data_IF_318375437264
#
_entry.id   IF_318375437264
#
_cell.length_a   1.000
_cell.length_b   1.000
_cell.length_c   1.000
_cell.angle_alpha   90.00
_cell.angle_beta   90.00
_cell.angle_gamma   90.00
#
_symmetry.space_group_name_H-M   'P 1'
#
loop_
_entity.id
_entity.type
_entity.pdbx_description
1 polymer ?
#
# COMPACT_ATOMS: atom_id res chain seq x y z
N UNK A 1 -3.32 2.69 -5.99
CA UNK A 1 -3.42 2.01 -7.11
C UNK A 1 -2.66 1.36 -7.83
N UNK A 2 -0.96 2.29 -7.99
CA UNK A 2 0.18 1.38 -8.40
C UNK A 2 0.20 0.03 -7.99
N UNK A 3 0.25 0.02 -6.18
CA UNK A 3 0.83 -1.08 -5.78
C UNK A 3 -0.12 -2.32 -5.73
N UNK A 4 -1.19 -2.11 -5.46
CA UNK A 4 -2.38 -2.92 -6.26
C UNK A 4 -2.35 -3.75 -7.51
N UNK A 5 -2.45 -2.32 -8.80
CA UNK A 5 -1.95 -2.72 -10.39
C UNK A 5 -0.88 -3.54 -10.48
N UNK A 6 0.80 -3.67 -9.62
CA UNK A 6 1.45 -4.10 -9.78
C UNK A 6 1.74 -5.78 -9.25
N UNK A 7 1.09 -5.79 -8.26
CA UNK A 7 0.66 -7.21 -7.68
C UNK A 7 -0.39 -8.14 -8.23
N UNK A 8 -1.17 -7.40 -8.83
CA UNK A 8 -2.31 -8.36 -9.53
C UNK A 8 -1.56 -8.65 -10.36
N UNK A 9 -0.86 -7.87 -11.47
CA UNK A 9 -0.31 -7.99 -12.60
C UNK A 9 0.42 -9.06 -12.99
N UNK A 10 1.28 -9.07 -11.86
CA UNK A 10 2.42 -10.04 -11.43
C UNK A 10 1.51 -11.25 -10.96
N UNK A 11 1.01 -11.57 -10.09
CA UNK A 11 -0.03 -13.27 -10.09
C UNK A 11 -0.69 -13.20 -11.11
N UNK A 12 -1.33 -12.35 -11.51
CA UNK A 12 -2.14 -12.79 -12.89
C UNK A 12 -1.13 -13.57 -14.17
N UNK A 13 -0.32 -12.40 -14.17
CA UNK A 13 1.02 -13.24 -15.20
C UNK A 13 1.42 -14.66 -14.74
N UNK A 14 1.90 -14.83 -13.80
CA UNK A 14 2.43 -16.30 -13.19
C UNK A 14 1.14 -16.95 -13.42
N UNK A 15 -0.14 -17.19 -13.31
CA UNK A 15 -1.54 -17.66 -13.53
C UNK A 15 -1.59 -18.10 -14.93
N UNK A 16 -1.09 -16.98 -15.76
CA UNK A 16 -1.62 -16.96 -16.92
C UNK A 16 -0.69 -17.68 -17.78
N UNK A 17 1.07 -17.95 -17.08
CA UNK A 17 1.76 -18.64 -17.36
C UNK A 17 2.07 -20.21 -16.98
N UNK A 18 1.19 -20.77 -16.26
CA UNK A 18 0.79 -21.63 -16.02
C UNK A 18 -0.09 -22.55 -16.76
N UNK A 19 -1.38 -21.98 -16.73
CA UNK A 19 -2.56 -22.00 -18.00
C UNK A 19 -1.86 -22.10 -19.21
N UNK A 20 -0.88 -21.14 -19.63
CA UNK A 20 -0.55 -21.44 -21.01
C UNK A 20 0.39 -22.27 -21.51
N UNK A 21 1.50 -22.97 -20.22
CA UNK A 21 2.66 -23.63 -20.47
C UNK A 21 1.88 -25.11 -20.61
N UNK A 22 0.87 -25.18 -19.58
CA UNK A 22 -0.32 -26.33 -19.66
C UNK A 22 -0.83 -26.93 -21.43
N UNK A 23 -1.36 -25.69 -21.53
CA UNK A 23 -2.54 -25.73 -23.18
C UNK A 23 -1.41 -26.08 -23.89
N UNK A 24 -0.20 -25.37 -24.07
CA UNK A 24 0.89 -24.87 -25.11
C UNK A 24 1.51 -27.03 -25.05
N UNK A 25 1.70 -27.61 -23.93
CA UNK A 25 2.44 -28.74 -23.56
C UNK A 25 1.04 -30.05 -23.83
N UNK A 26 -0.06 -29.99 -23.63
CA UNK A 26 -1.38 -30.34 -24.35
C UNK A 26 -1.49 -30.66 -26.03
N UNK A 27 -1.32 -29.35 -26.36
CA UNK A 27 -1.39 -29.40 -28.03
C UNK A 27 -0.01 -30.18 -28.14
N UNK A 28 1.16 -29.97 -28.15
CA UNK A 28 2.50 -30.71 -28.25
C UNK A 28 2.17 -32.45 -27.95
N UNK A 29 1.68 -32.25 -26.94
CA UNK A 29 1.29 -34.50 -26.69
C UNK A 29 -0.12 -34.64 -27.30
N UNK A 30 -0.88 -34.11 -28.48
CA UNK A 30 -1.77 -34.41 -28.94
C UNK A 30 -3.07 -34.61 -28.09
N UNK A 31 -2.84 -34.00 -27.03
CA UNK A 31 -4.08 -34.13 -26.09
C UNK A 31 -5.29 -32.79 -25.81
N UNK A 32 -5.75 -32.52 -26.70
CA UNK A 32 -6.70 -31.29 -27.04
C UNK A 32 -8.27 -31.83 -26.00
N UNK A 33 -8.59 -33.19 -26.18
CA UNK A 33 -9.60 -33.14 -24.54
C UNK A 33 -9.34 -32.40 -23.12
N UNK A 34 -8.17 -32.16 -22.84
CA UNK A 34 -7.71 -32.29 -21.61
C UNK A 34 -7.59 -30.73 -20.84
N UNK A 35 -8.22 -29.48 -23.05
CA UNK A 35 -8.01 -28.16 -22.06
C UNK A 35 -9.55 -27.54 -21.31
N UNK A 36 -10.51 -28.64 -21.56
CA UNK A 36 -11.52 -28.28 -20.83
C UNK A 36 -11.45 -28.58 -18.95
N UNK A 37 -10.34 -29.53 -18.74
CA UNK A 37 -10.25 -29.63 -17.24
C UNK A 37 -9.07 -28.60 -17.00
N UNK A 38 -7.81 -27.97 -17.69
CA UNK A 38 -7.88 -26.68 -17.28
C UNK A 38 -8.22 -25.34 -17.46
N UNK A 39 -9.53 -25.09 -18.48
CA UNK A 39 -10.30 -24.25 -17.70
C UNK A 39 -11.55 -24.55 -16.81
N UNK A 40 -11.77 -25.45 -16.58
CA UNK A 40 -12.64 -25.82 -15.54
C UNK A 40 -11.60 -25.47 -14.09
N UNK A 41 -10.60 -26.09 -14.28
CA UNK A 41 -9.58 -25.68 -13.09
C UNK A 41 -8.99 -24.34 -13.17
N UNK A 42 -9.57 -22.92 -13.91
CA UNK A 42 -8.78 -22.22 -13.78
C UNK A 42 -10.28 -21.02 -13.10
N UNK A 43 -11.23 -21.71 -13.63
CA UNK A 43 -12.93 -21.01 -13.23
C UNK A 43 -12.95 -21.31 -11.95
N UNK A 44 -12.97 -22.33 -11.36
CA UNK A 44 -12.84 -23.06 -10.03
C UNK A 44 -11.50 -22.40 -9.34
N UNK A 45 -10.41 -21.93 -9.35
CA UNK A 45 -9.29 -21.71 -9.00
C UNK A 45 -10.09 -19.83 -8.66
N UNK A 46 -10.14 -19.05 -9.08
CA UNK A 46 -10.86 -17.82 -9.59
C UNK A 46 -11.99 -17.76 -8.52
N UNK A 47 -13.10 -18.66 -8.23
CA UNK A 47 -14.36 -18.25 -7.74
C UNK A 47 -13.93 -19.13 -6.16
N UNK A 48 -12.90 -19.72 -6.17
CA UNK A 48 -11.81 -20.22 -4.48
C UNK A 48 -11.59 -19.05 -4.01
N UNK A 49 -10.48 -18.46 -4.41
CA UNK A 49 -10.14 -17.19 -4.66
C UNK A 49 -11.22 -16.15 -4.23
N UNK A 50 -12.46 -15.79 -4.93
CA UNK A 50 -13.00 -14.82 -4.57
C UNK A 50 -13.95 -15.37 -2.96
N UNK A 51 -13.97 -16.57 -3.10
CA UNK A 51 -14.51 -17.20 -1.77
C UNK A 51 -13.97 -17.08 -0.92
N UNK A 52 -12.56 -17.03 -0.49
CA UNK A 52 -11.23 -17.05 0.50
C UNK A 52 -11.37 -15.38 0.68
N UNK A 53 -11.37 -14.33 -0.50
CA UNK A 53 -11.37 -12.87 -0.23
C UNK A 53 -12.54 -12.79 0.46
N UNK A 54 -13.88 -13.03 0.06
CA UNK A 54 -15.24 -13.21 0.84
C UNK A 54 -14.90 -13.37 2.14
N UNK A 55 -14.41 -14.06 2.81
CA UNK A 55 -14.07 -14.79 3.68
C UNK A 55 -13.36 -14.39 5.05
N UNK A 56 -12.53 -13.74 4.64
CA UNK A 56 -11.68 -12.59 5.16
C UNK A 56 -12.31 -11.55 5.68
N UNK A 57 -12.53 -10.91 4.34
CA UNK A 57 -13.66 -9.61 4.73
C UNK A 57 -14.73 -9.49 5.79
N UNK A 58 -15.30 -11.06 6.29
CA UNK A 58 -16.41 -10.97 7.08
C UNK A 58 -15.56 -11.40 8.71
N UNK A 59 -14.63 -11.22 8.88
CA UNK A 59 -13.77 -11.89 10.04
C UNK A 59 -13.57 -10.43 10.64
N UNK A 60 -14.29 -10.02 11.43
CA UNK A 60 -14.18 -8.71 12.07
C UNK A 60 -13.37 -9.13 13.59
N UNK A 61 -11.89 -8.56 13.39
CA UNK A 61 -11.33 -8.90 14.32
C UNK A 61 -10.76 -7.27 14.81
N UNK A 62 -10.38 -6.84 16.24
CA UNK A 62 -9.99 -6.07 16.38
C UNK A 62 -8.99 -5.25 16.01
N UNK A 63 -9.48 -3.95 14.93
CA UNK A 63 -8.75 -3.75 13.93
C UNK A 63 -7.26 -3.58 13.81
N UNK A 64 -7.28 -2.67 15.34
CA UNK A 64 -6.17 -1.47 15.35
C UNK A 64 -4.53 -2.73 15.53
N UNK A 65 -4.32 -3.76 16.72
CA UNK A 65 -3.72 -4.33 16.85
C UNK A 65 -3.04 -5.78 15.92
N UNK A 66 -4.24 -5.98 14.64
CA UNK A 66 -4.47 -6.62 14.06
C UNK A 66 -3.77 -6.73 12.97
N UNK A 67 -4.03 -4.99 12.44
CA UNK A 67 -3.20 -4.43 11.35
C UNK A 67 -2.10 -4.99 11.17
N UNK A 68 -1.38 -4.38 12.55
CA UNK A 68 0.26 -4.48 12.45
C UNK A 68 0.80 -6.06 12.45
N UNK A 69 0.27 -6.91 12.37
CA UNK A 69 0.21 -8.20 12.51
C UNK A 69 0.01 -8.73 11.09
N UNK A 70 -0.82 -8.31 10.65
CA UNK A 70 -1.31 -8.69 9.12
C UNK A 70 -0.27 -8.10 8.15
N UNK A 71 -0.05 -7.21 8.17
CA UNK A 71 1.10 -6.15 7.26
C UNK A 71 2.62 -7.06 7.54
N UNK A 72 3.29 -7.47 8.73
CA UNK A 72 4.25 -8.32 8.91
C UNK A 72 4.07 -9.65 8.25
N UNK A 73 2.84 -10.16 8.49
CA UNK A 73 2.85 -11.66 7.80
C UNK A 73 2.63 -11.16 6.47
N UNK A 74 1.72 -10.37 5.67
CA UNK A 74 2.09 -10.57 4.40
C UNK A 74 3.49 -9.99 4.22
N UNK A 75 4.49 -9.16 4.39
CA UNK A 75 5.80 -8.74 4.53
C UNK A 75 6.42 -10.05 3.92
N UNK A 76 6.31 -11.14 5.28
CA UNK A 76 7.06 -12.38 4.98
C UNK A 76 6.64 -13.30 4.23
N UNK A 77 5.33 -13.20 4.00
CA UNK A 77 4.91 -14.05 2.80
C UNK A 77 5.44 -13.27 1.21
N UNK A 78 5.46 -12.05 1.04
CA UNK A 78 6.22 -11.49 -0.20
C UNK A 78 7.86 -11.93 -0.32
N UNK A 79 8.25 -11.84 0.83
CA UNK A 79 9.98 -12.34 0.94
C UNK A 79 10.28 -13.82 0.52
N UNK A 80 8.81 -14.41 0.75
CA UNK A 80 9.11 -15.87 0.92
C UNK A 80 9.20 -16.33 -0.25
N UNK A 81 7.92 -15.52 -1.06
CA UNK A 81 7.80 -15.44 -2.39
C UNK A 81 9.10 -15.19 -3.19
N UNK A 82 9.58 -14.11 -3.23
CA UNK A 82 10.54 -13.46 -3.73
C UNK A 82 11.96 -14.89 -3.89
N UNK A 83 11.92 -15.19 -2.66
CA UNK A 83 12.95 -16.46 -2.43
C UNK A 83 12.62 -17.51 -2.94
N UNK A 84 11.83 -18.13 -3.18
CA UNK A 84 11.03 -19.10 -3.91
C UNK A 84 11.28 -19.09 -5.68
N UNK A 85 10.83 -17.41 -6.01
CA UNK A 85 11.08 -17.41 -7.45
C UNK A 85 12.32 -16.96 -7.81
N UNK A 86 13.08 -16.36 -7.24
CA UNK A 86 15.26 -16.81 -7.72
C UNK A 86 15.05 -17.91 -7.86
N UNK A 87 14.78 -18.75 -6.92
CA UNK A 87 15.53 -20.32 -7.06
C UNK A 87 15.03 -21.10 -8.37
N UNK A 88 13.56 -20.64 -8.43
CA UNK A 88 12.40 -21.68 -9.56
C UNK A 88 12.17 -20.91 -10.73
N UNK A 89 12.17 -19.64 -11.03
CA UNK A 89 12.46 -18.92 -12.27
C UNK A 89 12.84 -19.32 -13.50
N UNK A 90 14.00 -20.35 -13.60
CA UNK A 90 14.71 -21.17 -14.57
C UNK A 90 14.29 -22.38 -15.01
N UNK A 91 13.29 -23.07 -14.03
CA UNK A 91 12.94 -24.11 -14.07
C UNK A 91 11.27 -24.30 -14.19
N UNK A 92 10.92 -23.40 -14.01
CA UNK A 92 9.61 -23.57 -13.93
C UNK A 92 8.54 -24.10 -14.98
N UNK A 93 9.22 -23.91 -16.33
CA UNK A 93 8.62 -24.18 -17.36
C UNK A 93 8.73 -26.14 -17.56
N UNK A 94 10.09 -26.43 -17.11
CA UNK A 94 10.48 -27.93 -17.17
C UNK A 94 9.62 -28.73 -16.29
N UNK A 95 9.44 -27.92 -15.18
CA UNK A 95 9.04 -28.52 -13.67
C UNK A 95 7.65 -28.80 -14.25
N UNK A 96 6.39 -27.55 -14.92
CA UNK A 96 5.07 -27.72 -14.95
C UNK A 96 5.23 -28.78 -16.64
N UNK A 97 5.89 -28.82 -17.66
CA UNK A 97 5.83 -29.94 -18.48
C UNK A 97 5.89 -31.16 -17.60
N UNK A 98 6.91 -31.46 -17.15
CA UNK A 98 7.22 -33.02 -16.67
C UNK A 98 6.01 -33.59 -15.56
N UNK A 99 5.61 -32.33 -15.08
CA UNK A 99 4.38 -32.73 -13.86
C UNK A 99 2.95 -32.81 -15.22
N UNK A 100 2.60 -32.37 -16.00
CA UNK A 100 2.17 -32.31 -16.97
C UNK A 100 2.06 -33.63 -17.81
N UNK A 101 3.12 -33.96 -18.15
CA UNK A 101 3.74 -35.17 -19.00
C UNK A 101 2.98 -36.78 -17.94
N UNK A 102 3.36 -36.27 -16.68
CA UNK A 102 3.27 -37.72 -15.78
C UNK A 102 1.67 -37.40 -15.58
N UNK A 103 1.13 -36.77 -15.33
CA UNK A 103 -0.39 -36.46 -14.99
C UNK A 103 -1.22 -36.80 -16.53
N UNK A 104 -0.60 -36.96 -17.78
CA UNK A 104 -1.86 -36.70 -19.24
C UNK A 104 -1.80 -38.42 -19.29
N UNK A 105 -1.74 -39.33 -18.51
CA UNK A 105 -1.65 -41.03 -18.58
C UNK A 105 -3.52 -40.99 -18.68
N UNK A 106 -4.15 -42.56 -18.45
CA UNK A 106 -5.11 -42.32 -18.20
C UNK A 106 -5.94 -41.91 -18.28
N UNK A 107 -6.09 -41.69 -16.64
CA UNK A 107 -7.10 -40.96 -15.81
C UNK A 107 -6.73 -39.57 -15.48
N UNK A 108 -5.99 -38.43 -16.41
CA UNK A 108 -5.54 -37.25 -16.74
C UNK A 108 -6.15 -36.04 -16.48
N UNK A 109 -8.11 -36.61 -16.64
CA UNK A 109 -8.95 -35.33 -16.41
C UNK A 109 -8.41 -34.57 -14.44
N UNK A 110 -8.92 -35.50 -13.60
CA UNK A 110 -8.88 -35.11 -12.48
C UNK A 110 -7.86 -34.55 -11.78
N UNK A 111 -6.71 -35.99 -12.39
CA UNK A 111 -5.33 -35.24 -11.91
C UNK A 111 -4.85 -33.67 -12.36
N UNK A 112 -4.93 -33.18 -13.38
CA UNK A 112 -4.74 -32.66 -14.20
C UNK A 112 -5.59 -30.95 -13.85
N UNK A 113 -6.69 -31.52 -13.63
CA UNK A 113 -7.75 -30.15 -12.95
C UNK A 113 -6.85 -29.88 -11.19
N UNK A 114 -6.80 -30.56 -10.44
CA UNK A 114 -6.22 -31.12 -9.39
C UNK A 114 -4.80 -29.74 -8.99
N UNK A 115 -3.94 -30.59 -10.17
CA UNK A 115 -2.58 -29.51 -10.56
C UNK A 115 -3.02 -28.50 -10.61
N UNK A 116 -3.55 -27.88 -11.72
CA UNK A 116 -4.12 -26.34 -12.36
C UNK A 116 -5.06 -25.76 -11.55
N UNK A 117 -5.56 -25.94 -10.48
CA UNK A 117 -6.38 -25.95 -10.18
C UNK A 117 -5.88 -25.38 -8.57
N UNK A 118 -5.15 -26.17 -7.83
CA UNK A 118 -3.94 -26.06 -6.51
C UNK A 118 -2.70 -24.57 -7.24
N UNK A 119 -2.39 -24.98 -8.23
CA UNK A 119 -1.45 -23.66 -8.39
C UNK A 119 -1.94 -22.67 -8.68
N UNK A 120 -3.11 -22.68 -9.62
CA UNK A 120 -3.77 -20.77 -10.06
C UNK A 120 -4.25 -20.60 -8.69
N UNK A 121 -5.02 -21.41 -7.82
CA UNK A 121 -5.86 -20.93 -6.98
C UNK A 121 -4.37 -20.37 -5.38
N UNK A 122 -3.28 -20.95 -5.53
CA UNK A 122 -2.52 -20.26 -4.62
C UNK A 122 -2.18 -18.98 -5.16
N UNK A 123 -1.70 -18.73 -6.37
CA UNK A 123 -1.76 -17.24 -7.32
C UNK A 123 -2.66 -16.22 -6.69
N UNK A 124 -4.19 -16.78 -6.86
CA UNK A 124 -4.97 -15.86 -5.74
C UNK A 124 -5.50 -15.95 -5.06
N UNK A 125 -4.83 -16.96 -4.05
CA UNK A 125 -4.51 -16.24 -2.54
C UNK A 125 -3.40 -15.44 -2.12
N UNK A 126 -2.77 -15.96 -2.82
CA UNK A 126 -1.03 -14.50 -2.66
C UNK A 126 -1.30 -13.02 -2.88
N UNK A 127 -2.25 -13.39 -4.23
CA UNK A 127 -3.10 -12.00 -4.92
C UNK A 127 -3.81 -11.27 -3.21
N UNK A 128 -4.82 -11.85 -2.79
CA UNK A 128 -5.86 -11.79 -1.76
C UNK A 128 -5.03 -11.20 -0.38
N UNK A 129 -4.23 -11.90 -0.02
CA UNK A 129 -3.57 -11.62 1.05
C UNK A 129 -2.84 -10.30 1.07
N UNK A 130 -1.86 -10.16 -0.02
CA UNK A 130 -1.44 -9.05 -0.42
C UNK A 130 -2.01 -7.76 -0.96
N UNK A 131 -3.14 -8.07 -1.36
CA UNK A 131 -4.09 -6.33 -1.57
C UNK A 131 -4.92 -6.63 -0.81
N UNK A 132 -5.05 -7.42 0.48
CA UNK A 132 -5.84 -7.01 1.94
C UNK A 132 -4.83 -6.13 2.85
N UNK A 133 -3.82 -6.53 2.86
CA UNK A 133 -2.47 -5.76 2.82
C UNK A 133 -2.17 -4.33 3.19
N UNK A 134 -2.39 -4.54 1.37
CA UNK A 134 -2.24 -3.02 0.85
C UNK A 134 -3.09 -2.11 1.06
N UNK A 135 -4.68 -2.71 1.21
CA UNK A 135 -6.15 -1.84 0.92
C UNK A 135 -5.87 -1.45 2.32
N UNK A 136 -5.47 -1.76 3.24
CA UNK A 136 -5.25 -0.79 4.62
C UNK A 136 -4.97 0.47 4.52
N UNK A 137 -3.70 0.78 3.80
CA UNK A 137 -2.91 1.26 3.82
C UNK A 137 -3.53 2.95 2.68
N UNK A 138 -5.04 2.41 1.43
CA UNK A 138 -4.86 3.65 0.54
C UNK A 138 -6.72 3.44 0.33
N UNK A 139 -6.73 4.19 -0.61
CA UNK A 139 -8.34 4.91 -0.75
C UNK A 139 -8.81 3.23 -1.19
N UNK A 140 -10.41 2.82 -1.06
CA UNK A 140 -10.65 1.78 -1.76
C UNK A 140 -10.57 1.63 -3.26
N UNK A 141 -11.30 3.15 -3.47
CA UNK A 141 -11.66 3.17 -5.13
C UNK A 141 -10.25 3.03 -5.72
N UNK A 142 -9.31 3.96 -5.49
CA UNK A 142 -8.24 3.31 -6.06
C UNK A 142 -7.21 2.30 -6.14
N UNK A 143 -7.48 1.67 -5.27
CA UNK A 143 -7.18 0.35 -5.47
C UNK A 143 -7.77 -1.22 -5.80
N UNK A 144 -9.03 -0.74 -5.87
CA UNK A 144 -9.59 -1.55 -6.97
C UNK A 144 -9.86 -1.12 -8.04
N UNK A 145 -9.37 0.19 -9.12
CA UNK A 145 -9.16 0.04 -10.01
C UNK A 145 -7.82 0.14 -10.63
N UNK A 146 -6.93 -0.24 -9.68
CA UNK A 146 -5.45 -1.05 -9.86
C UNK A 146 -5.50 -2.24 -10.10
N UNK A 147 -6.26 -2.92 -9.18
CA UNK A 147 -6.59 -3.96 -9.11
C UNK A 147 -7.12 -4.32 -10.58
N UNK A 148 -8.07 -3.94 -11.13
CA UNK A 148 -8.78 -4.49 -12.43
C UNK A 148 -7.86 -4.12 -13.56
N UNK A 149 -7.75 -3.09 -13.50
CA UNK A 149 -6.62 -2.90 -14.55
C UNK A 149 -5.34 -3.90 -14.40
N UNK A 150 -4.90 -4.45 -13.35
CA UNK A 150 -3.99 -5.60 -13.42
C UNK A 150 -4.14 -6.95 -14.23
N UNK A 151 -5.39 -7.10 -13.62
CA UNK A 151 -6.23 -8.26 -13.76
C UNK A 151 -6.63 -8.30 -15.40
N UNK A 152 -6.74 -6.74 -16.44
CA UNK A 152 -7.02 -7.00 -17.41
C UNK A 152 -5.93 -7.10 -18.64
N UNK A 153 -4.64 -6.49 -18.04
CA UNK A 153 -3.37 -6.84 -18.45
C UNK A 153 -2.76 -8.13 -18.25
N UNK A 154 -2.93 -8.39 -17.42
CA UNK A 154 -2.74 -10.17 -17.45
C UNK A 154 -3.04 -11.34 -18.39
N UNK A 155 -4.75 -10.93 -17.98
CA UNK A 155 -5.35 -11.62 -18.94
C UNK A 155 -5.10 -11.47 -20.74
N UNK A 156 -4.71 -9.97 -20.76
CA UNK A 156 -4.46 -9.81 -22.56
C UNK A 156 -2.78 -10.17 -22.47
N UNK A 157 -1.84 -10.17 -21.62
CA UNK A 157 -0.77 -11.01 -21.70
C UNK A 157 -0.85 -12.75 -21.49
N UNK A 158 -1.88 -13.21 -20.68
CA UNK A 158 -1.91 -14.32 -21.26
C UNK A 158 -2.98 -14.78 -22.61
N UNK A 159 -3.88 -14.14 -22.70
CA UNK A 159 -4.27 -14.68 -24.60
C UNK A 159 -3.31 -14.30 -25.51
N UNK A 160 -2.83 -13.44 -25.73
CA UNK A 160 -1.29 -13.01 -26.45
C UNK A 160 -0.12 -14.38 -26.29
N UNK A 161 -0.24 -14.04 -25.25
CA UNK A 161 1.01 -15.71 -24.50
C UNK A 161 0.85 -17.10 -25.34
N UNK A 162 -0.33 -17.53 -24.84
CA UNK A 162 -1.17 -18.59 -25.62
C UNK A 162 -1.08 -18.94 -26.99
N UNK A 163 -1.41 -17.27 -27.97
CA UNK A 163 -1.55 -17.40 -29.44
C UNK A 163 -0.25 -17.59 -29.88
N UNK A 164 0.55 -17.37 -28.94
CA UNK A 164 2.50 -17.21 -29.46
C UNK A 164 2.70 -15.59 -30.07
N UNK A 165 1.56 -15.00 -29.73
CA UNK A 165 2.48 -13.34 -30.06
C UNK A 165 3.00 -12.52 -29.48
N UNK A 166 3.64 -12.90 -28.38
CA UNK A 166 4.35 -12.14 -27.33
C UNK A 166 5.44 -13.46 -27.00
N UNK A 167 7.19 -13.00 -27.84
CA UNK A 167 8.13 -13.55 -27.33
C UNK A 167 8.78 -12.49 -25.96
N UNK A 168 8.05 -12.44 -24.50
CA UNK A 168 8.87 -12.04 -23.81
C UNK A 168 9.67 -12.22 -23.09
N UNK A 169 10.93 -11.62 -22.60
CA UNK A 169 11.79 -12.29 -21.63
C UNK A 169 11.69 -12.48 -20.36
N UNK A 170 11.15 -13.69 -19.58
CA UNK A 170 10.44 -13.81 -18.32
C UNK A 170 11.54 -13.35 -17.61
N UNK A 171 12.49 -13.51 -17.44
CA UNK A 171 13.25 -13.68 -16.44
C UNK A 171 13.96 -12.11 -16.40
N UNK A 172 13.59 -11.36 -17.39
CA UNK A 172 13.51 -9.75 -17.18
C UNK A 172 12.39 -9.15 -16.40
N UNK A 173 11.61 -10.04 -16.73
CA UNK A 173 9.79 -9.26 -16.53
C UNK A 173 9.88 -9.42 -14.84
N UNK A 174 10.37 -11.11 -14.13
CA UNK A 174 10.46 -11.43 -13.01
C UNK A 174 11.90 -10.96 -12.23
N UNK A 175 12.73 -10.35 -12.75
CA UNK A 175 13.63 -9.39 -11.67
C UNK A 175 13.27 -8.42 -11.91
N UNK A 176 12.78 -7.24 -13.00
CA UNK A 176 11.89 -6.59 -12.41
C UNK A 176 11.03 -6.43 -11.13
N UNK A 177 10.15 -7.15 -11.30
CA UNK A 177 8.90 -7.11 -10.38
C UNK A 177 9.38 -7.28 -8.94
N UNK A 178 10.03 -8.57 -9.10
CA UNK A 178 11.12 -8.75 -7.43
C UNK A 178 11.56 -7.96 -6.91
N UNK A 179 12.51 -6.81 -7.33
CA UNK A 179 12.56 -5.79 -7.51
C UNK A 179 11.84 -4.61 -6.33
N UNK A 180 10.28 -4.73 -7.53
CA UNK A 180 9.33 -3.67 -6.52
C UNK A 180 8.46 -4.75 -5.91
N UNK A 181 8.30 -5.83 -5.62
CA UNK A 181 8.18 -6.45 -4.42
C UNK A 181 8.67 -6.45 -3.38
N UNK A 182 9.95 -6.11 -3.74
CA UNK A 182 11.04 -5.80 -2.33
C UNK A 182 10.82 -4.53 -1.36
N UNK A 183 10.65 -3.91 -2.58
CA UNK A 183 10.22 -2.55 -2.26
C UNK A 183 8.76 -2.42 -0.95
N UNK A 184 8.01 -3.11 -1.71
CA UNK A 184 6.54 -3.15 -1.10
C UNK A 184 6.69 -4.05 0.20
N UNK A 185 7.66 -5.16 0.24
CA UNK A 185 7.30 -6.29 1.29
C UNK A 185 8.69 -4.84 2.34
N UNK A 186 9.32 -4.08 2.25
CA UNK A 186 10.01 -3.45 3.44
C UNK A 186 8.81 -2.27 3.56
N UNK A 187 7.98 -1.68 2.95
CA UNK A 187 6.88 -0.60 2.96
C UNK A 187 5.92 -1.92 4.22
N UNK A 188 5.66 -2.76 3.93
CA UNK A 188 5.14 -3.43 4.60
C UNK A 188 5.44 -4.00 6.54
N UNK A 189 6.63 -4.04 6.19
CA UNK A 189 7.52 -4.22 7.40
C UNK A 189 7.33 -2.96 8.51
N UNK A 190 7.60 -1.58 7.12
CA UNK A 190 7.83 -0.38 8.18
C UNK A 190 6.62 -0.41 9.10
N UNK A 191 5.42 -0.33 7.77
CA UNK A 191 4.33 0.20 7.93
C UNK A 191 3.74 -0.85 9.12
N UNK A 192 3.42 -1.92 9.25
CA UNK A 192 3.13 -3.12 10.18
C UNK A 192 4.29 -2.59 11.60
N UNK A 193 5.16 -2.37 11.87
CA UNK A 193 6.30 -1.79 13.13
C UNK A 193 5.18 -0.32 13.66
N UNK A 194 5.11 0.22 12.70
CA UNK A 194 4.74 1.23 13.07
C UNK A 194 3.42 1.58 13.49
N UNK A 195 2.54 0.39 13.03
CA UNK A 195 0.75 0.39 13.48
C UNK A 195 0.85 -0.51 14.88
N UNK A 196 2.26 -1.39 15.02
CA UNK A 196 2.36 -2.06 16.45
C UNK A 196 2.57 -1.37 17.27
N UNK A 197 3.81 0.09 17.09
CA UNK A 197 3.93 1.00 17.75
C UNK A 197 3.07 2.06 18.26
N UNK A 198 1.92 2.69 17.68
CA UNK A 198 0.96 3.01 17.48
C UNK A 198 0.11 2.23 19.07
N UNK A 199 0.20 1.11 19.09
CA UNK A 199 -0.76 0.69 19.80
C UNK A 199 0.00 -0.01 20.74
N UNK A 200 1.20 0.99 21.11
CA UNK A 200 1.79 0.79 22.12
C UNK A 200 2.48 -1.00 22.32
N UNK A 201 2.02 -1.90 21.40
CA UNK A 201 2.85 -3.19 21.41
C UNK A 201 4.36 -3.63 21.34
N UNK A 202 4.89 -2.42 20.73
CA UNK A 202 6.07 -2.05 20.56
C UNK A 202 6.61 -0.93 21.45
N UNK A 203 7.51 -0.76 22.13
CA UNK A 203 7.85 0.26 22.86
C UNK A 203 8.72 1.26 21.33
N UNK A 204 8.07 2.82 21.68
CA UNK A 204 8.25 3.89 20.52
C UNK A 204 8.60 5.51 21.20
N UNK A 205 9.52 5.76 20.84
CA UNK A 205 9.93 7.10 21.16
C UNK A 205 10.12 7.95 20.02
N UNK A 206 9.33 9.19 20.63
CA UNK A 206 9.11 10.62 19.68
C UNK A 206 9.28 10.63 18.14
N UNK A 207 11.63 10.20 19.00
CA UNK A 207 12.00 10.66 17.66
C UNK A 207 12.00 9.60 16.53
N UNK A 208 11.97 8.51 16.80
CA UNK A 208 11.35 6.78 15.86
C UNK A 208 10.25 7.36 15.10
N UNK A 209 9.20 8.01 16.09
CA UNK A 209 7.90 8.11 15.31
C UNK A 209 8.14 9.14 14.28
N UNK A 210 8.65 10.25 14.51
CA UNK A 210 9.03 11.14 13.45
C UNK A 210 9.70 11.14 12.27
N UNK A 211 10.78 9.67 12.17
CA UNK A 211 11.22 9.51 11.24
C UNK A 211 10.21 8.50 10.36
N UNK A 212 9.41 7.72 10.94
CA UNK A 212 9.07 6.67 10.35
C UNK A 212 7.87 7.22 10.37
N UNK A 213 6.81 8.22 10.38
CA UNK A 213 5.72 8.71 10.03
C UNK A 213 5.46 8.87 8.66
N UNK A 214 6.80 9.92 8.34
CA UNK A 214 6.76 10.67 6.95
C UNK A 214 7.18 9.75 5.70
N UNK A 215 7.54 8.45 5.65
CA UNK A 215 8.15 7.24 5.10
C UNK A 215 6.63 6.40 4.91
N UNK A 216 5.67 6.26 6.19
CA UNK A 216 4.26 5.24 6.26
C UNK A 216 3.40 6.12 5.34
N UNK A 217 3.41 7.71 5.85
CA UNK A 217 2.47 8.37 5.05
C UNK A 217 2.45 8.69 3.76
N UNK A 218 3.64 8.22 3.08
CA UNK A 218 3.94 9.28 1.83
C UNK A 218 3.82 7.64 1.01
N UNK A 219 2.94 7.47 0.88
CA UNK A 219 3.05 6.39 -0.39
C UNK A 219 3.16 6.64 -2.20
N UNK A 220 3.60 8.22 -2.53
CA UNK A 220 4.18 8.65 -3.61
C UNK A 220 5.57 8.39 -2.93
N UNK A 221 6.06 8.78 -1.98
CA UNK A 221 7.81 8.72 -1.86
C UNK A 221 8.18 7.68 -2.59
N UNK A 222 7.27 6.38 -1.69
CA UNK A 222 8.00 5.38 -1.83
C UNK A 222 8.36 5.10 -3.21
N UNK A 223 6.59 5.02 -4.08
CA UNK A 223 6.42 4.95 -5.39
C UNK A 223 7.69 5.65 -6.21
N UNK A 224 8.47 6.94 -5.95
CA UNK A 224 9.21 7.97 -6.55
C UNK A 224 10.49 6.78 -6.08
N UNK A 225 10.94 6.07 -5.21
CA UNK A 225 12.14 5.83 -5.03
C UNK A 225 12.00 4.34 -5.44
N UNK A 226 11.04 3.65 -5.80
CA UNK A 226 10.86 2.77 -6.67
C UNK A 226 10.92 2.78 -8.24
N UNK A 227 10.49 4.23 -8.77
CA UNK A 227 10.30 4.36 -10.42
C UNK A 227 12.07 5.20 -10.49
N UNK A 228 12.22 5.76 -9.63
CA UNK A 228 13.71 6.65 -9.63
C UNK A 228 15.30 5.00 -9.38
N UNK A 229 14.47 4.05 -8.77
CA UNK A 229 15.88 2.62 -8.58
C UNK A 229 15.37 2.22 -10.16
N UNK A 230 14.04 1.80 -10.63
CA UNK A 230 13.87 1.17 -11.87
C UNK A 230 14.67 1.83 -12.84
N UNK A 231 14.42 3.00 -13.21
CA UNK A 231 14.75 3.25 -13.91
C UNK A 231 16.19 3.68 -14.38
N UNK A 232 17.00 4.44 -12.70
CA UNK A 232 17.95 3.75 -12.67
C UNK A 232 18.58 2.44 -13.35
N UNK A 233 18.55 1.18 -12.95
CA UNK A 233 18.68 0.04 -13.19
C UNK A 233 18.38 -0.01 -14.43
N UNK A 234 17.54 0.59 -15.09
CA UNK A 234 17.02 0.42 -16.89
C UNK A 234 18.30 1.24 -17.51
N UNK A 235 18.74 2.62 -16.85
CA UNK A 235 19.83 3.21 -17.29
C UNK A 235 21.11 2.64 -17.05
N UNK A 236 21.58 1.44 -16.29
CA UNK A 236 22.59 0.63 -16.07
C UNK A 236 22.85 -0.24 -17.02
N UNK A 237 21.85 -0.87 -17.13
CA UNK A 237 21.83 -1.85 -18.24
C UNK A 237 22.12 -1.61 -19.45
N UNK A 238 21.48 0.08 -20.23
CA UNK A 238 21.27 0.34 -21.21
C UNK A 238 22.79 0.44 -21.42
N UNK A 239 23.49 1.33 -20.11
CA UNK A 239 24.70 1.91 -20.33
C UNK A 239 26.08 0.31 -20.32
N UNK A 240 25.62 -0.38 -20.04
CA UNK A 240 26.74 -1.87 -20.44
C UNK A 240 26.59 -2.07 -21.75
N UNK A 241 25.58 -1.72 -22.36
CA UNK A 241 25.85 -2.74 -23.91
C UNK A 241 26.48 -1.51 -24.91
N UNK A 242 27.30 -2.31 -25.38
CA UNK A 242 28.48 -1.42 -26.03
C UNK A 242 27.82 -1.03 -27.65
N UNK A 243 27.88 -0.23 -28.21
CA UNK A 243 27.18 0.22 -29.23
C UNK A 243 27.91 -0.64 -30.32
N UNK A 244 26.66 -1.49 -30.79
CA UNK A 244 27.28 -2.51 -31.78
C UNK A 244 27.86 -1.34 -32.93
N UNK A 245 29.08 -1.73 -33.40
CA UNK A 245 29.63 -1.63 -34.54
C UNK A 245 28.62 -0.84 -35.61
N UNK A 246 28.26 0.20 -36.20
CA UNK A 246 27.65 0.64 -37.32
C UNK A 246 28.34 0.03 -38.61
N UNK A 247 27.27 -0.39 -39.47
CA UNK A 247 27.99 -0.98 -40.91
C UNK A 247 28.04 0.04 -41.64
N UNK A 248 29.22 -0.01 -42.81
CA UNK A 248 29.63 1.29 -43.13
C UNK A 248 28.69 1.62 -44.49
N UNK A 249 27.69 0.85 -45.07
CA UNK A 249 26.76 1.39 -46.38
C UNK A 249 25.79 0.38 -46.11
N UNK A 250 24.57 0.88 -47.00
CA UNK A 250 22.94 -0.04 -47.28
C UNK A 250 22.25 -0.32 -46.45
N UNK A 251 21.08 -1.10 -46.37
CA UNK A 251 20.24 -1.15 -45.54
C UNK A 251 20.07 -1.25 -43.81
N UNK A 252 21.24 -2.12 -43.77
CA UNK A 252 21.85 -2.02 -42.17
C UNK A 252 22.41 -1.12 -41.67
N UNK A 253 22.79 0.03 -42.30
CA UNK A 253 23.31 0.93 -41.65
C UNK A 253 22.39 1.50 -41.09
N UNK A 254 21.32 1.75 -41.86
CA UNK A 254 19.66 2.87 -41.62
C UNK A 254 18.96 1.76 -40.28
N UNK A 255 19.08 0.69 -40.15
CA UNK A 255 18.41 -0.04 -39.27
C UNK A 255 19.48 0.00 -37.51
N UNK A 256 20.40 0.03 -38.03
CA UNK A 256 21.38 0.10 -37.03
C UNK A 256 21.83 1.84 -36.65
N UNK A 257 21.05 2.89 -37.74
CA UNK A 257 21.24 4.11 -37.25
C UNK A 257 19.50 4.34 -36.40
N UNK A 258 18.74 3.64 -36.86
CA UNK A 258 17.55 3.80 -36.38
C UNK A 258 16.85 3.15 -35.25
N UNK A 259 17.57 1.75 -34.99
CA UNK A 259 17.81 1.48 -33.61
C UNK A 259 18.59 1.96 -32.55
N UNK A 260 19.50 3.06 -32.61
CA UNK A 260 20.10 3.80 -31.65
C UNK A 260 19.74 5.39 -31.53
N UNK A 261 18.96 5.65 -32.87
CA UNK A 261 17.91 6.95 -32.50
C UNK A 261 16.45 6.26 -31.46
N UNK A 262 16.20 5.22 -31.74
CA UNK A 262 14.88 4.64 -30.71
C UNK A 262 15.36 4.42 -29.43
N UNK A 263 16.67 3.47 -28.98
CA UNK A 263 17.76 3.67 -27.88
C UNK A 263 17.89 5.34 -27.41
N UNK A 264 17.95 5.76 -28.10
CA UNK A 264 18.17 7.46 -27.54
C UNK A 264 16.78 7.95 -27.09
N UNK A 265 15.72 8.11 -27.62
CA UNK A 265 14.25 8.56 -27.51
C UNK A 265 13.95 7.40 -26.53
N UNK A 266 14.35 6.32 -26.16
CA UNK A 266 14.14 5.41 -25.14
C UNK A 266 14.48 6.61 -24.10
N UNK A 267 15.71 6.58 -24.04
CA UNK A 267 16.40 7.09 -22.65
C UNK A 267 15.96 8.17 -22.51
N UNK A 268 15.80 9.26 -23.32
CA UNK A 268 15.19 10.65 -23.16
C UNK A 268 13.86 10.59 -22.70
N UNK A 269 12.79 9.80 -22.97
CA UNK A 269 11.59 9.18 -21.48
C UNK A 269 11.34 8.73 -20.51
N UNK A 270 12.34 7.92 -20.56
CA UNK A 270 13.00 7.68 -19.15
C UNK A 270 13.24 8.90 -17.96
N UNK A 271 14.25 9.24 -18.48
CA UNK A 271 14.87 10.76 -17.95
C UNK A 271 14.20 11.96 -17.65
N UNK A 272 13.07 11.86 -18.43
CA UNK A 272 11.68 12.89 -18.26
C UNK A 272 10.92 12.50 -17.67
N UNK A 273 10.15 11.29 -18.13
CA UNK A 273 9.61 11.22 -16.69
C UNK A 273 10.02 10.74 -15.50
N UNK A 274 10.99 9.97 -15.55
CA UNK A 274 12.20 10.08 -13.60
C UNK A 274 11.94 11.86 -13.64
N UNK A 275 12.58 12.79 -13.95
CA UNK A 275 12.03 14.49 -13.75
C UNK A 275 10.50 14.82 -13.55
N UNK A 276 10.21 14.13 -14.80
CA UNK A 276 8.42 14.71 -14.19
C UNK A 276 8.14 14.18 -12.59
N UNK A 277 8.35 12.96 -12.28
CA UNK A 277 7.75 12.07 -11.18
C UNK A 277 8.88 12.61 -10.13
N UNK A 278 9.69 13.13 -9.90
CA UNK A 278 10.61 13.68 -9.09
C UNK A 278 10.08 15.61 -9.04
N UNK A 279 9.44 16.08 -9.70
CA UNK A 279 8.55 17.52 -9.66
C UNK A 279 7.63 17.17 -9.21
N UNK A 280 6.54 16.21 -9.18
CA UNK A 280 5.14 16.09 -8.82
C UNK A 280 5.47 15.72 -7.43
N UNK A 281 6.27 14.53 -6.83
CA UNK A 281 7.37 14.46 -5.43
C UNK A 281 7.23 15.78 -4.64
N UNK A 282 8.20 16.29 -5.61
CA UNK A 282 8.67 17.62 -4.43
C UNK A 282 7.16 18.14 -4.65
N UNK A 283 6.53 18.51 -5.35
CA UNK A 283 5.31 19.25 -5.13
C UNK A 283 4.10 19.19 -4.50
N UNK A 284 3.77 17.20 -3.87
CA UNK A 284 2.99 16.87 -3.26
C UNK A 284 3.90 16.85 -1.84
N UNK A 285 4.95 16.87 -1.49
CA UNK A 285 5.68 16.93 -0.54
C UNK A 285 5.40 18.22 0.13
N UNK A 286 5.51 19.48 -0.73
CA UNK A 286 5.42 21.15 -0.92
C UNK A 286 4.23 21.09 -0.47
N UNK A 287 3.18 20.42 -0.73
CA UNK A 287 1.18 20.88 -0.20
C UNK A 287 0.78 19.93 0.66
N UNK A 288 1.73 18.98 0.81
CA UNK A 288 1.25 18.08 2.11
C UNK A 288 1.68 18.77 3.30
N UNK A 289 3.03 19.43 3.36
CA UNK A 289 3.54 20.25 4.41
C UNK A 289 2.60 21.60 4.83
N UNK A 290 2.08 21.67 3.46
CA UNK A 290 1.13 23.35 3.77
C UNK A 290 -0.13 22.84 4.10
N UNK A 291 -0.65 21.98 3.89
CA UNK A 291 -1.95 21.19 4.36
C UNK A 291 -1.75 20.77 6.13
N UNK A 292 -0.92 20.32 6.49
CA UNK A 292 -0.52 20.33 7.61
C UNK A 292 0.51 20.93 8.68
N UNK A 293 -0.06 21.96 8.16
CA UNK A 293 0.08 23.33 9.43
C UNK A 293 -1.39 23.46 10.15
N UNK A 294 -1.15 23.20 11.36
CA UNK A 294 -2.00 23.29 12.68
C UNK A 294 -2.96 24.89 12.38
N UNK A 295 -4.32 24.57 12.16
CA UNK A 295 -5.18 26.00 12.51
C UNK A 295 -4.31 26.86 13.55
N UNK A 296 -5.18 27.94 13.62
CA UNK A 296 -4.37 28.44 15.07
C UNK A 296 -6.03 28.30 15.91
N UNK A 297 -5.11 28.19 17.46
CA UNK A 297 -6.26 28.14 18.28
C UNK A 297 -6.56 29.73 18.96
N UNK A 298 -7.83 29.10 19.25
CA UNK A 298 -8.93 30.49 19.81
C UNK A 298 -8.61 30.35 21.16
N UNK A 299 -8.20 31.58 21.67
CA UNK A 299 -7.99 31.35 23.22
C UNK A 299 -9.35 31.85 24.03
N UNK A 300 -9.41 30.53 24.68
CA UNK A 300 -10.78 30.63 26.18
C UNK A 300 -10.27 31.41 27.56
N UNK A 301 -11.39 32.25 27.71
CA UNK A 301 -11.34 32.55 29.00
C UNK A 301 -12.41 32.24 29.79
N UNK A 302 -11.60 32.24 31.02
CA UNK A 302 -12.65 31.14 31.92
C UNK A 302 -13.65 32.26 33.19
N UNK A 303 -14.57 31.80 33.61
CA UNK A 303 -15.15 32.96 34.21
C UNK A 303 -15.86 31.83 35.08
N UNK A 304 -15.53 32.05 36.56
CA UNK A 304 -16.29 31.25 37.94
C UNK A 304 -15.48 30.00 37.76
N UNK A 305 -14.01 29.69 37.01
CA UNK A 305 -13.39 28.41 37.15
C UNK A 305 -13.89 27.68 35.66
N UNK A 306 -14.64 28.00 35.06
CA UNK A 306 -15.67 27.81 33.68
C UNK A 306 -15.41 28.13 32.60
N UNK A 307 -15.16 27.76 31.20
CA UNK A 307 -15.36 28.37 30.06
C UNK A 307 -16.35 27.29 29.64
N UNK A 308 -16.85 28.18 28.61
CA UNK A 308 -18.36 27.39 27.90
C UNK A 308 -18.05 27.68 26.25
N UNK A 309 -18.13 26.66 25.81
CA UNK A 309 -18.18 26.57 24.24
C UNK A 309 -19.50 26.12 23.80
N UNK A 310 -19.86 27.50 22.82
CA UNK A 310 -21.18 26.69 22.39
C UNK A 310 -20.75 25.63 21.35
N UNK A 311 -22.03 24.59 21.73
CA UNK A 311 -22.24 23.65 20.59
C UNK A 311 -22.29 24.26 18.72
N UNK A 312 -23.14 24.96 19.05
CA UNK A 312 -22.80 25.44 17.70
C UNK A 312 -21.91 25.73 16.62
N UNK A 313 -21.06 26.21 17.30
CA UNK A 313 -19.21 25.98 16.81
C UNK A 313 -18.40 25.41 16.89
N UNK A 314 -18.83 23.96 17.22
CA UNK A 314 -17.97 22.38 17.25
C UNK A 314 -18.78 21.12 16.51
N UNK A 315 -20.17 21.40 15.89
CA UNK A 315 -21.00 20.14 15.39
C UNK A 315 -21.03 20.19 13.78
N UNK A 316 -19.94 20.81 13.27
CA UNK A 316 -19.74 20.66 12.00
C UNK A 316 -18.48 19.18 11.31
N UNK A 317 -18.30 19.13 12.53
CA UNK A 317 -17.28 17.59 12.13
C UNK A 317 -15.97 18.26 11.67
N UNK A 318 -15.70 19.27 12.01
CA UNK A 318 -14.61 19.88 11.67
C UNK A 318 -13.45 19.79 12.97
N UNK A 319 -11.80 20.00 13.07
CA UNK A 319 -11.46 20.03 14.10
C UNK A 319 -11.19 21.73 14.62
N UNK A 320 -11.54 21.99 15.91
CA UNK A 320 -11.84 23.19 16.60
C UNK A 320 -10.92 23.44 17.47
N UNK A 321 -9.74 24.15 17.32
CA UNK A 321 -9.03 24.41 18.30
C UNK A 321 -9.06 25.50 19.20
N UNK A 322 -8.63 25.66 20.42
CA UNK A 322 -8.53 26.27 21.73
C UNK A 322 -6.93 26.25 21.97
N UNK A 323 -6.74 27.59 23.25
CA UNK A 323 -6.06 27.20 23.85
C UNK A 323 -6.27 28.11 25.25
N UNK A 324 -6.05 27.38 26.29
CA UNK A 324 -5.92 28.49 27.40
C UNK A 324 -4.92 28.56 28.22
N UNK A 325 -4.32 29.52 29.29
CA UNK A 325 -2.89 29.95 29.83
C UNK A 325 -3.12 29.25 31.10
N UNK A 326 -2.03 28.34 31.66
CA UNK A 326 -2.25 27.96 32.89
C UNK A 326 -0.65 28.21 33.16
N UNK A 327 -0.72 28.62 34.57
CA UNK A 327 1.24 28.78 35.23
C UNK A 327 2.24 29.24 34.20
N UNK A 328 1.73 30.08 33.03
CA UNK A 328 2.78 30.27 31.77
C UNK A 328 2.63 29.33 30.53
N UNK A 329 2.11 28.18 31.28
CA UNK A 329 1.91 27.39 29.75
C UNK A 329 0.75 27.97 28.91
N UNK A 330 1.45 27.46 27.45
CA UNK A 330 -0.05 27.21 26.37
C UNK A 330 -0.44 25.84 26.49
N UNK A 331 -1.69 26.04 27.19
CA UNK A 331 -2.55 24.31 26.50
C UNK A 331 -3.07 23.97 25.63
N UNK A 332 -2.72 23.54 24.96
CA UNK A 332 -3.82 23.55 23.66
C UNK A 332 -4.67 21.94 23.64
N UNK A 333 -6.02 22.49 23.43
CA UNK A 333 -7.20 21.58 23.09
C UNK A 333 -8.06 21.83 22.50
N UNK A 334 -8.79 20.69 21.62
CA UNK A 334 -9.62 20.94 20.51
C UNK A 334 -10.89 19.54 20.78
N UNK A 335 -12.19 20.76 19.49
CA UNK A 335 -13.32 19.59 20.21
C UNK A 335 -13.33 19.43 18.48
N UNK A 336 -14.15 17.79 18.54
CA UNK A 336 -14.53 17.28 17.33
C UNK A 336 -15.84 16.66 17.69
N UNK A 337 -16.62 16.84 16.61
CA UNK A 337 -17.80 16.10 16.35
C UNK A 337 -17.68 14.32 15.83
N UNK A 338 -17.45 13.57 16.21
CA UNK A 338 -17.49 12.17 16.08
C UNK A 338 -18.81 11.92 15.11
N UNK A 339 -18.34 11.01 14.03
CA UNK A 339 -19.28 10.28 13.29
C UNK A 339 -20.67 9.96 13.93
N UNK A 340 -20.43 9.79 15.08
CA UNK A 340 -21.34 9.15 16.12
C UNK A 340 -22.38 10.46 16.49
N UNK A 341 -22.16 11.54 16.34
CA UNK A 341 -22.82 12.81 16.36
C UNK A 341 -22.39 13.17 17.82
N UNK A 342 -21.48 12.28 18.59
CA UNK A 342 -20.97 12.62 20.23
C UNK A 342 -19.79 14.33 19.67
N UNK A 343 -19.49 15.12 20.97
CA UNK A 343 -18.51 15.68 21.27
C UNK A 343 -17.26 14.89 21.60
N UNK A 344 -16.10 14.81 21.12
CA UNK A 344 -15.72 14.80 21.86
C UNK A 344 -14.16 15.92 22.22
N UNK A 345 -13.41 16.22 23.40
CA UNK A 345 -12.49 16.88 23.70
C UNK A 345 -11.37 16.59 24.48
N UNK A 346 -10.76 16.67 23.66
CA UNK A 346 -8.80 16.47 23.94
C UNK A 346 -8.35 17.69 24.52
N UNK A 347 -7.03 16.63 24.79
CA UNK A 347 -5.64 17.70 24.67
C UNK A 347 -5.13 17.96 23.15
N UNK A 348 -4.26 18.38 22.64
CA UNK A 348 -3.67 18.83 21.59
C UNK A 348 -2.23 17.88 21.70
N UNK A 349 -2.40 16.76 21.94
CA UNK A 349 -1.22 16.15 22.54
C UNK A 349 -1.44 14.57 22.84
N UNK A 350 -0.75 13.75 22.88
CA UNK A 350 -0.58 12.69 22.88
C UNK A 350 0.39 11.87 23.60
N UNK A 351 0.45 10.39 24.61
CA UNK A 351 1.25 9.68 25.10
C UNK A 351 3.05 10.09 24.11
N UNK A 352 2.53 9.43 23.33
CA UNK A 352 4.01 9.12 22.33
C UNK A 352 4.41 10.36 21.68
N UNK A 353 3.70 10.79 21.30
CA UNK A 353 4.38 12.09 20.31
C UNK A 353 4.28 13.35 21.35
N UNK A 354 3.77 13.70 22.32
CA UNK A 354 3.60 15.07 23.33
C UNK A 354 3.08 15.82 22.63
N UNK A 355 3.56 17.16 22.44
CA UNK A 355 2.12 18.63 22.28
C UNK A 355 2.38 18.73 20.82
N UNK A 356 3.19 17.90 19.94
CA UNK A 356 3.17 18.27 18.83
C UNK A 356 1.75 18.97 17.76
N UNK A 357 0.69 18.38 18.29
CA UNK A 357 -0.64 18.56 17.90
C UNK A 357 -0.93 17.72 16.82
N UNK A 358 -2.52 18.01 16.45
CA UNK A 358 -2.98 16.86 15.43
C UNK A 358 -3.70 18.07 14.52
N UNK A 359 -3.41 17.67 13.41
CA UNK A 359 -4.47 18.59 12.20
C UNK A 359 -5.41 17.81 11.37
N UNK A 360 -6.69 18.29 10.83
CA UNK A 360 -7.13 17.25 9.85
C UNK A 360 -7.02 17.08 8.60
N UNK A 361 -6.99 16.28 7.96
CA UNK A 361 -6.68 15.74 6.82
C UNK A 361 -7.49 14.98 5.88
N UNK A 362 -7.32 14.91 4.80
CA UNK A 362 -8.16 14.60 4.03
C UNK A 362 -9.69 13.23 4.45
N UNK A 363 -8.49 12.80 4.82
CA UNK A 363 -9.50 10.91 5.45
C UNK A 363 -9.15 11.12 7.28
N UNK A 364 -9.54 12.47 7.82
CA UNK A 364 -9.71 12.72 9.25
C UNK A 364 -8.97 13.22 10.14
N UNK A 365 -8.79 13.19 11.46
CA UNK A 365 -7.72 13.63 12.30
C UNK A 365 -6.24 12.89 11.86
N UNK A 366 -5.24 13.65 11.78
CA UNK A 366 -3.78 13.08 11.89
C UNK A 366 -2.64 13.64 12.78
N UNK A 367 -2.18 13.12 13.77
CA UNK A 367 -0.94 13.29 14.40
C UNK A 367 0.31 14.20 13.51
N UNK A 368 0.57 15.51 13.97
CA UNK A 368 1.45 16.21 13.29
C UNK A 368 2.57 15.52 13.00
N UNK A 369 3.18 14.55 14.32
CA UNK A 369 4.81 14.25 14.27
C UNK A 369 4.91 12.98 13.39
N UNK A 370 3.76 11.79 13.61
CA UNK A 370 3.97 10.45 13.22
C UNK A 370 3.07 10.18 12.14
N UNK A 371 2.27 11.03 11.83
CA UNK A 371 1.44 11.33 10.67
C UNK A 371 0.14 10.28 10.86
N UNK A 372 0.20 9.78 11.68
CA UNK A 372 -1.19 8.51 12.60
C UNK A 372 -2.34 8.97 12.14
N UNK A 373 -2.72 8.32 11.15
CA UNK A 373 -4.71 8.75 11.26
C UNK A 373 -5.08 8.31 12.32
N UNK A 374 -5.81 8.89 13.04
CA UNK A 374 -6.89 8.62 14.25
C UNK A 374 -8.16 8.26 14.05
N UNK A 375 -8.83 6.98 14.17
CA UNK A 375 -10.27 6.74 13.56
C UNK A 375 -11.20 7.78 14.50
N UNK A 376 -12.03 8.50 13.62
CA UNK A 376 -12.86 9.61 14.03
C UNK A 376 -13.21 9.20 15.39
N UNK A 377 -14.25 7.90 15.37
CA UNK A 377 -14.65 7.16 16.62
C UNK A 377 -13.81 6.94 17.95
N UNK A 378 -12.50 6.31 17.85
CA UNK A 378 -11.68 6.57 18.65
C UNK A 378 -11.12 8.10 19.25
N UNK A 379 -11.68 9.00 18.51
CA UNK A 379 -11.02 10.23 19.16
C UNK A 379 -11.34 10.56 20.30
N UNK A 380 -10.17 10.43 21.94
CA UNK A 380 -10.42 10.47 22.81
C UNK A 380 -10.47 9.19 23.59
N UNK A 381 -10.05 8.55 23.05
CA UNK A 381 -9.41 7.11 24.16
C UNK A 381 -8.70 6.93 24.51
N UNK A 382 -8.49 6.38 25.68
CA UNK A 382 -6.84 6.46 26.35
C UNK A 382 -5.83 5.21 25.04
N UNK A 383 -4.97 6.07 25.18
CA UNK A 383 -3.57 5.06 24.45
C UNK A 383 -2.89 5.16 23.42
N UNK A 384 -1.82 5.01 23.20
CA UNK A 384 -0.79 5.10 21.69
C UNK A 384 -0.94 6.40 21.65
N UNK A 385 -1.28 6.68 19.84
CA UNK A 385 -1.35 7.70 18.93
C UNK A 385 -2.55 9.11 19.55
N UNK A 386 -3.42 8.53 20.08
CA UNK A 386 -4.96 8.96 20.05
C UNK A 386 -4.55 9.98 21.19
N UNK A 387 -5.46 11.21 21.05
CA UNK A 387 -4.96 12.37 21.90
C UNK A 387 -5.58 12.22 22.87
N UNK A 388 -5.11 12.75 24.12
CA UNK A 388 -5.35 12.48 25.86
C UNK A 388 -6.98 13.33 25.89
N UNK A 389 -7.81 12.56 26.20
CA UNK A 389 -9.13 12.84 26.67
C UNK A 389 -8.82 14.02 27.74
N UNK A 390 -9.97 14.98 27.05
CA UNK A 390 -10.02 16.12 28.60
C UNK A 390 -11.31 15.78 29.20
N UNK A 391 -11.32 15.94 30.30
CA UNK A 391 -13.21 15.65 31.24
C UNK A 391 -13.84 17.09 30.58
N UNK A 392 -14.81 17.18 30.47
CA UNK A 392 -16.01 18.17 30.47
C UNK A 392 -17.11 17.77 30.37
N UNK A 393 -18.04 18.47 31.15
CA UNK A 393 -19.57 18.61 31.24
C UNK A 393 -20.42 19.24 29.60
N UNK A 394 -21.12 18.34 29.07
CA UNK A 394 -21.67 18.32 27.83
C UNK A 394 -23.26 18.60 28.16
N UNK A 395 -23.65 20.03 27.84
CA UNK A 395 -25.12 20.39 27.57
C UNK A 395 -26.03 19.95 26.29
N UNK A 396 -27.11 20.31 26.16
CA UNK A 396 -27.54 20.46 24.93
C UNK A 396 -26.80 21.67 23.88
N UNK A 397 -26.62 22.81 24.77
CA UNK A 397 -26.21 24.27 24.14
C UNK A 397 -24.57 24.12 23.70
N UNK A 398 -23.71 23.89 24.90
CA UNK A 398 -22.41 23.99 25.25
C UNK A 398 -21.79 22.98 25.70
N UNK A 399 -20.20 22.97 25.65
CA UNK A 399 -19.60 22.24 26.39
C UNK A 399 -19.10 22.99 27.49
N UNK A 400 -18.86 22.92 28.67
CA UNK A 400 -18.31 23.12 29.87
C UNK A 400 -17.48 22.97 30.09
N UNK A 401 -16.41 23.53 30.24
CA UNK A 401 -14.64 23.12 30.30
C UNK A 401 -14.33 23.60 31.89
N UNK A 402 -13.88 22.79 32.96
CA UNK A 402 -13.07 23.51 34.43
C UNK A 402 -12.11 23.44 34.10
N UNK A 403 -11.32 25.11 34.42
CA UNK A 403 -9.94 25.09 34.59
C UNK A 403 -9.35 24.27 35.30
N UNK A 404 -9.38 23.58 36.48
CA UNK A 404 -8.97 22.58 36.72
C UNK A 404 -8.67 21.14 36.11
N UNK A 405 -9.44 20.76 35.12
CA UNK A 405 -9.23 19.20 34.32
C UNK A 405 -7.89 19.79 33.15
N UNK A 406 -8.13 21.42 32.77
CA UNK A 406 -7.57 21.66 31.85
C UNK A 406 -5.51 21.65 32.65
N UNK A 407 -5.50 22.61 34.07
CA UNK A 407 -4.39 22.38 34.34
C UNK A 407 -3.95 21.28 34.68
N UNK A 408 -5.07 19.59 34.97
CA UNK A 408 -3.99 18.67 35.27
C UNK A 408 -3.32 17.90 33.71
N UNK A 409 -3.50 18.77 33.03
CA UNK A 409 -3.18 18.34 31.34
C UNK A 409 -1.66 19.09 31.05
N UNK A 410 -1.53 20.06 31.71
CA UNK A 410 -0.54 21.14 31.50
C UNK A 410 1.11 20.54 31.65
N UNK A 411 1.11 19.47 32.00
CA UNK A 411 2.21 18.72 32.17
C UNK A 411 2.64 17.91 30.89
N UNK A 412 1.75 17.69 29.93
CA UNK A 412 2.41 17.42 28.64
C UNK A 412 2.28 18.88 27.41
N UNK A 413 2.38 19.55 28.01
CA UNK A 413 2.82 21.41 27.22
C UNK A 413 4.65 21.94 27.92
N UNK A 414 4.79 21.21 29.11
CA UNK A 414 5.72 21.40 29.64
C UNK A 414 6.93 20.72 29.19
N UNK A 415 7.45 20.68 28.35
CA UNK A 415 8.43 19.77 27.19
C UNK A 415 9.11 20.76 26.56
#
# INVERSE_FOLDING_TARGET
>A
MVQAFIVTLREGVEAALIVGITLAYLAKINRPELRKSVYAALVAAFVGSIGIAVLLSRTQWNQDIFEGWIMLAAAFFVVSMIIFMMKMGRRLKGQIEGKVGILAGEDAWFGLFLFVFLMVLREGVETVLILGAVTLNSTELLSFLGTLLGVLVAIAFGVMFVKGSVRINLQKFFRITTVILFFVAAQLVISGLHELSENEVLPSSKREMAIIGPIVRNDLFFFVTIFALAALMVLFEVKRRQPAAIPAAGAERRKALWSVRRERLWMASVYASSFLFIVLVTAEFIYTKSVSALSPATPVTFTDGQASIPMSQVSDGDLHRFSARENGAEIRFWLYQKPDGKIATVFDACEICGSVGFYKGPNGVVCKNCAAPINGQSVGTKGGCNPIPLATDQTATAVIIKEVDIAAGAHYFQQ
#
